data_IF_821238162055
#
_entry.id   IF_821238162055
#
_cell.length_a   1.000
_cell.length_b   1.000
_cell.length_c   1.000
_cell.angle_alpha   90.00
_cell.angle_beta   90.00
_cell.angle_gamma   90.00
#
_symmetry.space_group_name_H-M   'P 1'
#
loop_
_entity.id
_entity.type
_entity.pdbx_description
1 polymer ?
#
# COMPACT_ATOMS: atom_id res chain seq x y z
N UNK A 1 8.71 -7.92 17.47
CA UNK A 1 7.67 -6.93 16.85
C UNK A 1 7.97 -5.63 17.12
N UNK A 2 7.13 -4.47 16.26
CA UNK A 2 7.84 -3.34 15.85
C UNK A 2 7.89 -2.52 17.30
N UNK A 3 7.56 -3.03 18.45
CA UNK A 3 7.25 -2.79 19.67
C UNK A 3 6.06 -1.70 19.93
N UNK A 4 5.25 -2.18 19.33
CA UNK A 4 3.73 -1.01 18.96
C UNK A 4 3.65 -0.39 18.44
N UNK A 5 5.09 0.06 17.61
CA UNK A 5 4.77 1.25 17.13
C UNK A 5 3.59 1.60 15.56
N UNK A 6 4.04 -0.09 14.96
CA UNK A 6 3.07 -0.31 13.36
C UNK A 6 4.61 -0.35 12.57
N UNK A 7 4.29 -0.85 11.33
CA UNK A 7 5.05 -1.05 10.45
C UNK A 7 5.23 0.14 9.51
N UNK A 8 7.01 0.30 9.03
CA UNK A 8 7.36 1.34 8.42
C UNK A 8 6.78 1.48 6.83
N UNK A 9 6.54 0.33 6.41
CA UNK A 9 6.25 -0.20 4.89
C UNK A 9 5.28 -1.35 5.17
N UNK A 10 4.16 -1.94 4.34
CA UNK A 10 3.62 -2.59 4.23
C UNK A 10 3.24 -2.83 2.77
N UNK A 11 4.00 -4.25 2.19
CA UNK A 11 3.60 -4.92 0.60
C UNK A 11 2.22 -5.76 0.86
N UNK A 12 1.35 -5.13 -0.11
CA UNK A 12 -0.09 -5.09 -0.17
C UNK A 12 -0.20 -5.78 -1.56
N UNK A 13 -0.30 -7.27 -2.06
CA UNK A 13 -0.89 -8.07 -3.29
C UNK A 13 -1.86 -7.88 -3.22
N UNK A 14 -2.90 -8.68 -2.70
CA UNK A 14 -4.27 -8.93 -2.66
C UNK A 14 -5.04 -7.92 -3.03
N UNK A 15 -5.39 -6.96 -2.05
CA UNK A 15 -6.58 -5.97 -1.76
C UNK A 15 -7.15 -6.53 -1.74
N UNK A 16 -8.80 -6.15 -1.76
CA UNK A 16 -10.21 -6.05 -0.95
C UNK A 16 -10.52 -5.88 0.23
N UNK A 17 -11.17 -6.45 0.83
CA UNK A 17 -11.27 -5.91 2.46
C UNK A 17 -10.37 -5.96 3.55
N UNK A 18 -9.61 -6.75 3.30
CA UNK A 18 -7.95 -7.04 3.61
C UNK A 18 -6.96 -5.67 3.80
N UNK A 19 -7.04 -4.49 2.60
CA UNK A 19 -6.26 -3.81 2.57
C UNK A 19 -6.65 -2.67 3.53
N UNK A 20 -8.05 -2.83 4.68
CA UNK A 20 -8.45 -1.61 5.92
C UNK A 20 -7.44 -2.64 6.71
N UNK A 21 -6.86 -3.59 7.21
CA UNK A 21 -6.19 -4.16 8.31
C UNK A 21 -4.97 -3.98 8.04
N UNK A 22 -4.12 -3.75 6.62
CA UNK A 22 -2.76 -2.91 6.05
C UNK A 22 -2.42 -1.86 6.48
N UNK A 23 -3.76 -1.09 6.07
CA UNK A 23 -3.85 0.49 6.61
C UNK A 23 -3.42 0.44 8.07
N UNK A 24 -4.05 -0.22 9.03
CA UNK A 24 -3.97 -0.34 10.35
C UNK A 24 -2.84 -0.48 11.16
N UNK A 25 -2.25 -1.48 10.39
CA UNK A 25 -0.70 -2.14 10.56
C UNK A 25 0.00 -1.15 11.02
N UNK A 26 0.02 0.53 10.16
CA UNK A 26 1.33 0.84 9.76
C UNK A 26 1.54 1.88 10.80
N UNK A 27 2.74 2.35 10.88
CA UNK A 27 2.58 3.72 11.91
C UNK A 27 2.34 4.96 11.17
N UNK A 28 2.40 5.60 12.32
CA UNK A 28 1.71 7.02 11.51
C UNK A 28 3.03 7.62 10.59
N UNK A 29 2.55 8.27 9.12
CA UNK A 29 3.60 8.91 8.33
C UNK A 29 3.82 7.89 7.41
N UNK A 30 3.95 6.34 7.57
CA UNK A 30 4.24 5.44 6.91
C UNK A 30 3.43 5.44 5.67
N UNK A 31 3.97 4.09 4.51
CA UNK A 31 3.76 3.84 3.16
C UNK A 31 3.13 2.53 3.21
N UNK A 32 1.80 2.45 2.68
CA UNK A 32 1.68 0.99 1.86
C UNK A 32 1.50 1.07 0.30
N UNK A 33 2.26 -0.05 -0.11
CA UNK A 33 2.90 -0.30 -1.42
C UNK A 33 1.68 -1.32 -2.05
N UNK A 34 1.50 -1.47 -3.17
CA UNK A 34 0.83 -2.65 -4.02
C UNK A 34 1.23 -2.79 -5.35
N UNK A 35 0.90 -3.72 -6.05
CA UNK A 35 0.87 -4.26 -7.11
C UNK A 35 -0.15 -4.06 -7.99
N UNK A 36 -1.35 -4.04 -7.31
CA UNK A 36 -2.71 -4.55 -7.64
C UNK A 36 -4.01 -5.27 -6.62
N UNK A 37 -4.78 -5.19 -7.87
CA UNK A 37 -5.41 -6.12 -6.31
C UNK A 37 -6.15 -7.19 -7.34
N UNK A 38 -5.38 -8.23 -6.61
CA UNK A 38 -5.47 -9.27 -7.03
C UNK A 38 -6.60 -10.52 -6.53
N UNK A 39 -7.20 -10.14 -5.66
CA UNK A 39 -8.82 -10.07 -5.12
C UNK A 39 -9.90 -9.78 -5.70
N UNK A 40 -9.72 -8.52 -7.32
CA UNK A 40 -10.63 -8.90 -8.19
C UNK A 40 -11.45 -7.71 -7.79
N UNK A 41 -11.55 -7.26 -6.53
CA UNK A 41 -12.54 -5.95 -6.58
C UNK A 41 -11.47 -4.91 -6.26
N UNK A 42 -12.00 -3.67 -6.36
CA UNK A 42 -11.42 -2.60 -6.09
C UNK A 42 -11.55 -2.58 -4.81
N UNK A 43 -10.67 -1.96 -3.90
CA UNK A 43 -10.88 -1.78 -1.85
C UNK A 43 -11.41 -0.65 -2.39
N UNK A 44 -12.20 -0.12 -1.24
CA UNK A 44 -12.76 1.06 -0.85
C UNK A 44 -12.13 1.46 0.65
N UNK A 45 -10.90 2.39 0.20
CA UNK A 45 -10.39 2.80 1.38
C UNK A 45 -11.13 4.24 1.70
N UNK A 46 -11.27 4.45 3.20
CA UNK A 46 -12.09 5.51 4.11
C UNK A 46 -10.88 6.54 4.02
N UNK A 47 -10.97 7.57 2.91
CA UNK A 47 -9.88 8.71 3.24
C UNK A 47 -9.51 9.14 4.75
N UNK A 48 -10.14 9.30 5.86
CA UNK A 48 -10.03 9.87 6.74
C UNK A 48 -8.50 9.06 7.50
N UNK A 49 -8.95 7.71 6.82
CA UNK A 49 -7.64 6.89 7.66
C UNK A 49 -6.04 7.45 7.10
N UNK A 50 -6.20 7.78 5.94
CA UNK A 50 -5.16 7.96 4.76
C UNK A 50 -4.37 9.44 5.94
N UNK A 51 -5.84 10.38 5.75
CA UNK A 51 -5.11 11.54 6.18
C UNK A 51 -5.27 11.84 7.93
N UNK A 52 -6.03 11.61 8.71
CA UNK A 52 -5.37 11.26 9.81
C UNK A 52 -4.25 10.73 10.22
N UNK A 53 -3.87 9.78 9.67
CA UNK A 53 -2.47 8.81 10.00
C UNK A 53 -1.42 9.54 9.30
N UNK A 54 -1.54 10.24 8.43
CA UNK A 54 -0.52 11.00 6.99
C UNK A 54 -0.05 9.25 6.07
N UNK A 55 -0.88 8.78 5.90
CA UNK A 55 -0.12 7.41 5.52
C UNK A 55 -0.63 7.87 3.90
N UNK A 56 1.03 7.11 3.05
CA UNK A 56 0.88 7.31 1.45
C UNK A 56 0.11 6.04 1.28
N UNK A 57 -0.04 5.67 0.13
CA UNK A 57 -0.56 4.69 -0.83
C UNK A 57 0.32 5.30 -2.21
N UNK A 58 0.88 3.80 -2.58
CA UNK A 58 1.64 3.92 -3.75
C UNK A 58 1.58 2.46 -4.51
N UNK A 59 1.82 2.48 -6.22
CA UNK A 59 2.14 1.53 -6.51
C UNK A 59 3.23 1.35 -6.58
N UNK A 60 4.07 -0.32 -6.55
CA UNK A 60 4.87 -0.76 -7.26
C UNK A 60 4.97 -0.62 -8.14
N UNK A 61 6.09 0.11 -9.25
CA UNK A 61 6.72 -0.01 -10.71
C UNK A 61 7.68 -0.50 -10.81
N UNK A 62 7.84 -1.61 -11.54
CA UNK A 62 8.92 -2.73 -12.02
C UNK A 62 9.86 -1.19 -12.51
N UNK A 63 9.90 0.00 -13.24
CA UNK A 63 10.82 0.45 -13.51
C UNK A 63 11.47 1.50 -12.44
N UNK A 64 11.15 0.96 -11.17
CA UNK A 64 12.14 2.04 -10.20
C UNK A 64 13.34 0.43 -10.05
N UNK A 65 12.84 -0.93 -10.26
CA UNK A 65 13.52 -1.56 -9.80
C UNK A 65 14.62 -1.88 -11.35
N UNK A 66 14.32 -2.35 -12.04
CA UNK A 66 15.09 -1.86 -13.79
C UNK A 66 14.60 -0.70 -14.24
N UNK A 67 15.86 0.33 -14.16
CA UNK A 67 15.56 1.56 -14.96
C UNK A 67 15.41 1.32 -16.72
N UNK A 68 15.26 -0.09 -17.06
CA UNK A 68 15.44 -0.23 -18.44
C UNK A 68 14.02 -0.77 -18.83
N UNK A 69 13.29 -1.36 -17.42
CA UNK A 69 12.19 -2.04 -17.83
C UNK A 69 11.14 -1.21 -19.00
N UNK A 70 10.72 -1.68 -19.59
CA UNK A 70 9.37 -1.40 -20.49
C UNK A 70 8.53 -0.31 -19.82
N UNK A 71 8.51 0.74 -20.23
CA UNK A 71 7.09 1.46 -19.21
C UNK A 71 5.84 0.94 -19.51
N UNK A 72 5.24 0.59 -18.42
CA UNK A 72 3.93 0.11 -18.65
C UNK A 72 2.84 1.04 -19.44
N UNK A 73 1.97 0.40 -20.26
CA UNK A 73 1.22 0.87 -21.43
C UNK A 73 0.13 1.21 -20.69
N UNK A 74 0.00 2.09 -19.94
CA UNK A 74 -1.61 2.67 -18.64
C UNK A 74 -1.12 4.52 -19.59
#
# INVERSE_FOLDING_TARGET
MTSGRGADVVVEPVGDDRMTDSLHSLALGRQLITNGFAGGEIPKVKVKMLLLNNIDVSQYWLEYVDPNAPRSPV
#
